data_IF_678042667478
#
_entry.id   IF_678042667478
#
_cell.length_a   1.000
_cell.length_b   1.000
_cell.length_c   1.000
_cell.angle_alpha   90.00
_cell.angle_beta   90.00
_cell.angle_gamma   90.00
#
_symmetry.space_group_name_H-M   'P 1'
#
loop_
_entity.id
_entity.type
_entity.pdbx_description
1 polymer ?
#
# COMPACT_ATOMS: atom_id res chain seq x y z
N UNK A 1 15.54 10.63 -18.12
CA UNK A 1 14.66 9.80 -17.88
C UNK A 1 14.06 10.49 -16.78
N UNK A 2 12.71 11.01 -17.06
CA UNK A 2 11.77 11.09 -15.46
C UNK A 2 11.21 10.32 -15.05
N UNK A 3 11.30 10.66 -13.46
CA UNK A 3 10.86 9.49 -12.66
C UNK A 3 9.42 10.41 -12.36
N UNK A 4 8.41 9.61 -13.00
CA UNK A 4 6.94 10.03 -12.08
C UNK A 4 6.85 9.57 -10.96
N UNK A 5 6.60 10.02 -10.22
CA UNK A 5 6.39 10.22 -8.75
C UNK A 5 5.09 9.53 -8.42
N UNK A 6 5.16 7.92 -8.20
CA UNK A 6 3.79 8.04 -7.58
C UNK A 6 3.59 8.14 -5.98
N UNK A 7 2.49 8.73 -5.92
CA UNK A 7 2.21 9.72 -4.65
C UNK A 7 1.49 8.90 -4.00
N UNK A 8 1.48 8.92 -2.63
CA UNK A 8 -0.05 8.60 -1.53
C UNK A 8 0.05 10.09 -1.15
N UNK A 9 -1.33 10.26 -1.00
CA UNK A 9 -2.18 11.60 -0.50
C UNK A 9 -3.11 11.05 0.39
N UNK A 10 -3.44 12.11 1.26
CA UNK A 10 -4.56 11.41 2.31
C UNK A 10 -6.00 13.07 1.69
N UNK A 11 -6.79 12.29 2.00
CA UNK A 11 -7.86 13.18 1.48
C UNK A 11 -8.39 13.29 3.41
N UNK A 12 -7.91 14.74 3.43
CA UNK A 12 -8.16 15.44 4.83
C UNK A 12 -10.19 15.88 4.52
N UNK A 13 -11.10 14.94 5.43
CA UNK A 13 -12.09 15.39 6.21
C UNK A 13 -12.16 15.73 7.10
N UNK A 14 -12.75 17.49 7.40
CA UNK A 14 -12.56 18.36 8.53
C UNK A 14 -12.65 17.83 10.00
N UNK A 15 -12.06 18.48 11.10
CA UNK A 15 -11.66 18.09 11.80
C UNK A 15 -12.67 18.62 13.26
N UNK A 16 -12.59 17.47 13.95
CA UNK A 16 -12.87 17.79 15.67
C UNK A 16 -12.21 17.13 16.33
N UNK A 17 -10.75 17.54 17.24
CA UNK A 17 -9.62 17.29 18.10
C UNK A 17 -9.90 16.69 19.43
N UNK A 18 -8.78 15.77 20.18
CA UNK A 18 -8.56 16.25 21.25
C UNK A 18 -7.19 15.55 21.42
N UNK A 19 -6.30 16.51 21.99
CA UNK A 19 -4.64 16.12 22.65
C UNK A 19 -4.67 15.13 23.94
N UNK A 20 -3.58 14.10 24.31
CA UNK A 20 -3.05 14.10 25.24
C UNK A 20 -1.71 13.00 24.95
N UNK A 21 -1.11 13.18 26.31
CA UNK A 21 0.88 12.96 25.85
C UNK A 21 1.14 11.42 25.82
N UNK A 22 2.48 11.48 25.69
CA UNK A 22 3.41 9.92 25.42
C UNK A 22 4.31 9.53 26.06
N UNK A 23 4.90 8.72 26.08
CA UNK A 23 5.58 7.94 26.48
C UNK A 23 6.85 7.27 25.85
N UNK A 24 8.48 7.79 25.85
CA UNK A 24 9.30 7.19 25.56
C UNK A 24 10.27 5.70 25.71
N UNK A 25 9.96 5.23 24.87
CA UNK A 25 10.82 3.92 24.94
C UNK A 25 12.19 3.44 23.41
N UNK A 26 12.83 3.01 24.25
CA UNK A 26 14.17 2.32 24.22
C UNK A 26 13.79 1.62 22.61
N UNK A 27 14.76 1.76 21.20
CA UNK A 27 15.12 1.58 19.97
C UNK A 27 16.03 0.14 20.21
N UNK A 28 15.59 -1.07 21.09
CA UNK A 28 16.13 -2.25 20.18
C UNK A 28 16.16 -2.39 18.76
N UNK A 29 16.83 -2.15 17.38
CA UNK A 29 16.63 -2.55 16.00
C UNK A 29 16.69 -4.18 16.24
N UNK A 30 15.05 -4.74 16.11
CA UNK A 30 14.82 -5.73 15.95
C UNK A 30 14.54 -5.89 14.16
N UNK A 31 15.77 -7.24 13.34
CA UNK A 31 15.95 -7.14 12.43
C UNK A 31 14.49 -7.77 11.71
N UNK A 32 13.43 -7.58 11.23
CA UNK A 32 12.61 -8.59 11.06
C UNK A 32 12.66 -9.22 9.66
N UNK A 33 12.84 -10.28 9.27
CA UNK A 33 12.80 -11.09 8.53
C UNK A 33 10.81 -11.28 7.81
N UNK A 34 10.41 -10.51 7.06
CA UNK A 34 9.02 -10.11 6.54
C UNK A 34 9.37 -10.44 5.23
N UNK A 35 9.11 -12.12 5.27
CA UNK A 35 8.36 -12.59 3.52
C UNK A 35 6.83 -12.77 5.17
N UNK A 36 6.25 -11.88 3.25
CA UNK A 36 4.21 -11.76 3.83
C UNK A 36 3.94 -13.76 3.61
N UNK A 37 3.08 -13.75 4.89
CA UNK A 37 3.42 -15.52 4.71
C UNK A 37 2.22 -15.78 3.38
N UNK A 38 1.55 -14.47 2.96
CA UNK A 38 0.79 -14.85 1.61
C UNK A 38 1.76 -15.26 0.43
N UNK A 39 2.88 -15.52 0.89
CA UNK A 39 3.93 -15.46 -0.27
C UNK A 39 4.77 -16.83 -0.14
N UNK A 40 4.62 -16.99 1.30
CA UNK A 40 5.01 -18.68 1.56
C UNK A 40 4.34 -19.47 2.33
N UNK A 41 2.75 -19.69 2.05
CA UNK A 41 1.62 -20.48 2.42
C UNK A 41 1.24 -21.28 1.41
N UNK A 42 1.19 -22.67 1.94
CA UNK A 42 0.76 -23.75 0.25
C UNK A 42 -0.53 -23.65 0.46
N UNK A 43 -1.72 -22.73 1.13
CA UNK A 43 -2.72 -22.61 1.06
C UNK A 43 -2.99 -21.98 -0.19
N UNK A 44 -3.64 -22.07 -1.56
CA UNK A 44 -4.19 -21.56 -2.63
C UNK A 44 -4.91 -20.39 -2.02
N UNK A 45 -6.15 -20.73 -1.12
CA UNK A 45 -6.93 -19.57 -0.57
C UNK A 45 -6.69 -18.33 -0.59
N UNK A 46 -5.83 -18.02 0.07
CA UNK A 46 -4.75 -16.65 -0.06
C UNK A 46 -4.55 -15.47 -0.97
N UNK A 47 -5.01 -16.14 -2.03
CA UNK A 47 -5.13 -15.21 -3.64
C UNK A 47 -6.38 -14.39 -3.15
N UNK A 48 -6.61 -13.47 -2.24
CA UNK A 48 -7.72 -12.52 -2.31
C UNK A 48 -7.10 -11.58 -3.23
N UNK A 49 -8.04 -11.74 -4.55
CA UNK A 49 -7.54 -11.30 -5.89
C UNK A 49 -8.10 -9.63 -5.62
N UNK A 50 -8.81 -9.27 -4.73
CA UNK A 50 -9.54 -7.99 -4.24
C UNK A 50 -8.89 -7.17 -3.23
N UNK A 51 -7.96 -7.80 -2.42
CA UNK A 51 -7.36 -7.04 -1.50
C UNK A 51 -5.61 -6.67 -1.74
N UNK A 52 -5.25 -5.46 -1.55
CA UNK A 52 -4.25 -4.80 -1.17
C UNK A 52 -2.99 -5.34 -0.55
N UNK A 53 -2.34 -6.35 -1.06
CA UNK A 53 -0.95 -6.90 -0.44
C UNK A 53 0.15 -5.99 -0.64
N UNK A 54 0.21 -5.54 0.90
CA UNK A 54 1.44 -5.34 1.23
C UNK A 54 3.19 -5.12 0.58
N UNK A 55 3.72 -5.24 -0.44
CA UNK A 55 4.93 -5.67 -0.85
C UNK A 55 6.20 -4.91 -0.76
N UNK A 56 7.21 -5.16 -0.49
CA UNK A 56 8.49 -4.47 -0.17
C UNK A 56 9.30 -4.60 -1.63
N UNK A 57 8.79 -5.78 -2.26
CA UNK A 57 9.81 -6.11 -3.60
C UNK A 57 8.86 -5.52 -4.90
N UNK A 58 7.88 -4.74 -4.52
CA UNK A 58 6.85 -3.96 -5.66
C UNK A 58 7.38 -2.80 -5.81
N UNK A 59 7.94 -2.33 -7.17
CA UNK A 59 8.36 -0.79 -7.19
C UNK A 59 7.73 -0.03 -7.38
N UNK A 60 6.16 -0.46 -7.74
CA UNK A 60 5.11 0.73 -8.08
C UNK A 60 3.95 -0.40 -7.22
N UNK A 61 2.36 0.68 -7.21
CA UNK A 61 1.36 0.45 -7.19
C UNK A 61 0.97 -0.45 -8.14
N UNK A 62 0.31 -1.87 -7.92
CA UNK A 62 -0.66 -2.45 -8.84
C UNK A 62 -1.97 -2.99 -8.49
N UNK A 63 -2.74 -2.89 -9.53
CA UNK A 63 -4.10 -3.43 -9.45
C UNK A 63 -4.33 -3.70 -10.60
N UNK A 64 -5.09 -5.15 -10.47
CA UNK A 64 -5.21 -6.21 -11.67
C UNK A 64 -6.94 -5.94 -12.08
N UNK A 65 -7.67 -4.62 -11.32
CA UNK A 65 -9.36 -4.49 -11.94
C UNK A 65 -8.85 -3.10 -12.75
N UNK A 66 -9.52 -2.84 -13.17
CA UNK A 66 -9.63 -1.46 -14.49
C UNK A 66 -10.74 -0.83 -13.25
N UNK A 67 -11.72 -1.45 -12.86
CA UNK A 67 -12.91 -0.38 -12.11
C UNK A 67 -12.14 -0.23 -10.94
N UNK A 68 -11.10 -0.52 -10.42
CA UNK A 68 -10.51 0.39 -9.05
C UNK A 68 -10.47 2.02 -9.27
N UNK A 69 -9.60 1.92 -10.43
CA UNK A 69 -8.65 3.11 -11.03
C UNK A 69 -10.12 4.53 -11.47
N UNK A 70 -10.08 5.17 -10.13
CA UNK A 70 -10.76 6.54 -10.77
C UNK A 70 -10.66 7.45 -11.72
N UNK A 71 -9.58 7.19 -12.23
CA UNK A 71 -8.72 7.87 -13.49
C UNK A 71 -7.95 6.83 -14.35
N UNK A 72 -7.78 6.64 -15.62
CA UNK A 72 -6.95 5.63 -16.62
C UNK A 72 -6.44 6.86 -17.56
N UNK A 73 -5.28 6.53 -17.55
CA UNK A 73 -4.31 6.80 -18.65
C UNK A 73 -3.67 5.88 -19.69
N UNK A 74 -4.08 5.67 -20.73
CA UNK A 74 -3.05 4.62 -21.37
C UNK A 74 -1.33 5.46 -22.03
N UNK A 75 -0.39 4.36 -21.10
CA UNK A 75 0.33 4.89 -21.12
C UNK A 75 1.42 3.13 -20.75
N UNK A 76 1.50 2.49 -22.19
CA UNK A 76 1.77 1.35 -22.09
C UNK A 76 3.22 1.68 -21.87
N UNK A 77 3.55 0.01 -20.81
CA UNK A 77 5.07 -0.19 -20.09
C UNK A 77 5.21 -1.62 -19.68
N UNK A 78 6.29 -1.98 -20.27
CA UNK A 78 7.32 -3.21 -20.17
C UNK A 78 7.35 -3.41 -18.03
N UNK A 79 7.01 -4.53 -17.79
CA UNK A 79 7.78 -4.71 -16.40
C UNK A 79 7.68 -5.81 -15.88
N UNK A 80 9.55 -5.95 -15.40
CA UNK A 80 9.85 -7.17 -14.85
C UNK A 80 9.40 -7.80 -13.51
N UNK A 81 8.70 -9.13 -13.64
CA UNK A 81 8.60 -9.54 -12.17
C UNK A 81 9.29 -10.78 -11.92
N UNK A 82 9.21 -11.58 -11.00
CA UNK A 82 9.43 -13.29 -10.48
C UNK A 82 9.11 -14.03 -11.85
N UNK A 83 7.77 -13.92 -12.71
CA UNK A 83 7.46 -14.95 -13.18
C UNK A 83 7.75 -14.44 -15.12
N UNK A 84 8.65 -13.71 -14.76
CA UNK A 84 9.59 -13.29 -16.14
C UNK A 84 8.51 -11.16 -16.71
N UNK A 85 8.72 -11.04 -17.62
CA UNK A 85 8.32 -9.73 -17.94
C UNK A 85 6.59 -9.52 -18.54
N UNK A 86 6.30 -8.75 -18.67
CA UNK A 86 4.83 -8.69 -18.34
C UNK A 86 4.71 -7.18 -18.89
N UNK A 87 3.19 -6.90 -19.26
CA UNK A 87 2.76 -5.39 -19.79
C UNK A 87 1.72 -4.88 -18.97
N UNK A 88 2.07 -3.78 -18.50
CA UNK A 88 1.04 -2.57 -18.09
C UNK A 88 0.36 -1.63 -19.26
N UNK A 89 -0.77 -2.01 -19.60
CA UNK A 89 -1.49 -0.74 -20.73
C UNK A 89 -2.06 0.46 -20.42
N UNK A 90 -1.04 0.39 -19.21
CA UNK A 90 -1.90 2.13 -18.53
C UNK A 90 -1.27 2.16 -17.17
N UNK A 91 -1.74 3.44 -16.61
CA UNK A 91 -1.70 3.59 -15.09
C UNK A 91 -3.31 4.65 -14.88
N UNK A 92 -3.26 4.71 -13.56
CA UNK A 92 -4.74 5.43 -12.55
C UNK A 92 -4.16 5.87 -11.56
N UNK A 93 -5.57 6.31 -10.85
CA UNK A 93 -5.16 6.62 -9.21
C UNK A 93 -6.31 5.83 -8.98
N UNK A 94 -6.20 5.56 -7.75
CA UNK A 94 -7.08 4.52 -6.65
C UNK A 94 -7.40 5.31 -5.85
N UNK A 95 -8.39 5.23 -4.81
CA UNK A 95 -8.93 5.78 -3.69
C UNK A 95 -9.33 4.63 -2.99
N UNK A 96 -8.61 4.02 -1.70
CA UNK A 96 -9.19 3.47 -0.82
C UNK A 96 -9.49 3.78 0.59
N UNK A 97 -10.31 3.23 1.07
CA UNK A 97 -10.75 3.64 2.78
C UNK A 97 -10.21 2.84 3.58
N UNK A 98 -9.09 2.75 4.47
CA UNK A 98 -8.46 1.87 5.06
C UNK A 98 -8.70 1.79 6.81
N UNK A 99 -8.55 0.96 7.70
CA UNK A 99 -8.73 1.02 8.93
C UNK A 99 -7.04 1.46 9.15
N UNK A 100 -7.27 1.93 10.44
CA UNK A 100 -6.32 2.20 11.22
C UNK A 100 -6.18 1.48 12.29
N UNK A 101 -5.32 1.31 13.23
CA UNK A 101 -4.78 0.02 14.39
C UNK A 101 -6.00 0.75 15.65
N UNK A 102 -6.18 1.87 15.87
CA UNK A 102 -7.27 2.80 17.03
C UNK A 102 -8.77 2.23 16.34
N UNK A 103 -9.29 1.70 15.16
CA UNK A 103 -10.09 1.25 14.94
C UNK A 103 -11.08 2.02 13.75
N UNK A 104 -10.62 3.60 13.44
CA UNK A 104 -11.03 4.60 12.80
C UNK A 104 -10.68 3.89 11.01
N UNK A 105 -10.81 4.84 10.62
CA UNK A 105 -10.85 5.00 8.88
C UNK A 105 -10.58 5.79 8.93
N UNK A 106 -9.36 5.74 7.76
CA UNK A 106 -8.81 7.53 6.91
C UNK A 106 -8.83 6.88 5.34
N UNK A 107 -9.15 7.73 4.54
CA UNK A 107 -9.22 7.50 3.32
C UNK A 107 -7.92 8.09 2.29
N UNK A 108 -7.05 7.05 1.56
CA UNK A 108 -5.95 7.26 1.02
C UNK A 108 -5.99 7.10 -0.90
N UNK A 109 -5.14 8.37 -1.37
CA UNK A 109 -5.60 7.88 -2.85
C UNK A 109 -4.11 7.67 -3.06
N UNK A 110 -3.80 6.31 -3.77
CA UNK A 110 -2.78 6.19 -4.65
C UNK A 110 -2.70 6.93 -6.25
N UNK A 111 -1.57 7.34 -6.23
CA UNK A 111 -1.30 8.26 -7.34
C UNK A 111 -0.44 7.00 -8.11
N UNK A 112 -1.06 6.78 -9.64
CA UNK A 112 -0.02 6.18 -10.46
C UNK A 112 0.07 4.80 -10.35
N UNK A 113 -1.20 4.34 -10.15
CA UNK A 113 -1.23 2.42 -10.16
C UNK A 113 -1.82 1.82 -11.20
N UNK A 114 -0.30 1.26 -11.48
CA UNK A 114 -0.10 0.61 -12.87
C UNK A 114 -1.37 -0.39 -12.94
N UNK A 115 -2.47 -0.79 -14.27
CA UNK A 115 -3.38 -1.94 -14.25
C UNK A 115 -2.38 -2.94 -15.18
N UNK A 116 -2.55 -3.89 -14.33
CA UNK A 116 -1.73 -5.40 -15.02
C UNK A 116 -2.93 -6.67 -14.66
N UNK A 117 -4.11 -7.11 -15.58
CA UNK A 117 -4.85 -7.77 -15.82
C UNK A 117 -4.55 -9.00 -15.28
N UNK A 118 -3.55 -9.63 -16.28
CA UNK A 118 -2.91 -11.08 -15.32
C UNK A 118 -2.24 -11.39 -14.12
N UNK A 119 -2.03 -9.93 -13.40
CA UNK A 119 -1.91 -10.31 -12.22
C UNK A 119 -2.76 -11.16 -10.86
N UNK A 120 -2.71 -11.91 -10.27
CA UNK A 120 -3.27 -12.54 -9.51
C UNK A 120 -3.41 -11.79 -7.68
N UNK A 121 -2.91 -10.70 -7.48
CA UNK A 121 -2.89 -9.73 -6.36
C UNK A 121 -2.74 -8.01 -6.60
N UNK A 122 -3.09 -7.54 -6.09
CA UNK A 122 -2.98 -6.33 -6.10
C UNK A 122 -1.97 -5.89 -5.12
N UNK A 123 -0.92 -4.88 -5.71
CA UNK A 123 0.48 -4.40 -4.83
C UNK A 123 0.36 -3.18 -4.36
N UNK A 124 0.37 -2.76 -3.10
CA UNK A 124 0.84 -1.74 -2.59
C UNK A 124 2.48 -2.06 -2.21
N UNK A 125 3.01 -0.80 -2.66
CA UNK A 125 4.53 -0.82 -2.81
C UNK A 125 4.99 -0.25 -1.56
N UNK A 126 5.50 -0.94 -0.40
CA UNK A 126 6.12 -0.65 0.86
C UNK A 126 7.81 0.20 0.35
N UNK A 127 8.34 -0.45 -0.57
CA UNK A 127 9.08 0.29 -0.95
C UNK A 127 9.07 1.88 -0.97
N UNK A 128 8.02 2.16 -2.13
CA UNK A 128 7.77 3.45 -2.32
C UNK A 128 7.22 4.31 -0.93
N UNK A 129 6.54 3.54 0.30
CA UNK A 129 6.17 4.26 1.49
C UNK A 129 7.87 4.59 1.80
N UNK A 130 8.31 3.39 2.00
CA UNK A 130 9.92 3.78 2.28
C UNK A 130 10.60 5.03 1.60
N UNK A 131 10.59 5.29 0.78
CA UNK A 131 11.29 6.10 -0.18
C UNK A 131 10.76 7.37 0.21
N UNK A 132 9.71 7.23 0.89
CA UNK A 132 9.28 8.67 1.00
C UNK A 132 9.34 8.84 2.69
N UNK A 133 10.60 8.35 3.17
CA UNK A 133 10.67 8.31 4.48
C UNK A 133 9.61 7.80 5.77
N UNK A 134 8.67 6.63 5.04
CA UNK A 134 7.30 5.85 5.67
C UNK A 134 8.33 4.77 6.20
N UNK A 135 7.73 3.72 7.14
CA UNK A 135 7.59 2.51 7.79
C UNK A 135 6.94 1.63 7.79
N UNK A 136 7.41 0.39 8.15
CA UNK A 136 6.24 -0.69 8.04
C UNK A 136 6.35 -1.62 9.60
N UNK A 137 5.77 -1.60 10.20
CA UNK A 137 5.86 -2.67 11.24
C UNK A 137 4.76 -4.03 11.12
N UNK A 138 4.61 -4.80 11.90
CA UNK A 138 3.95 -6.19 11.93
C UNK A 138 2.70 -5.73 11.71
N UNK A 139 1.87 -4.77 12.06
CA UNK A 139 0.28 -4.58 11.90
C UNK A 139 -0.17 -3.41 11.14
N UNK A 140 0.65 -2.50 11.32
CA UNK A 140 0.69 -1.31 10.60
C UNK A 140 1.79 -0.84 9.72
N UNK A 141 1.05 0.02 8.36
CA UNK A 141 2.45 1.20 7.88
C UNK A 141 2.38 2.69 7.82
N UNK A 142 3.46 3.18 8.62
CA UNK A 142 3.61 4.42 8.98
C UNK A 142 4.21 5.21 7.46
N UNK A 143 3.86 6.64 7.48
CA UNK A 143 3.85 7.40 6.73
C UNK A 143 4.28 9.01 6.75
N UNK A 144 4.71 9.07 6.14
CA UNK A 144 5.05 11.10 6.29
C UNK A 144 4.11 12.42 6.15
N UNK A 145 3.60 13.20 6.84
CA UNK A 145 2.60 13.79 6.44
C UNK A 145 3.07 14.89 6.75
N UNK A 146 2.94 16.58 5.81
CA UNK A 146 4.00 17.29 6.40
C UNK A 146 4.89 17.32 7.69
N UNK A 147 6.10 16.76 6.91
CA UNK A 147 7.20 16.12 8.12
C UNK A 147 7.05 15.42 9.42
N UNK A 148 5.42 14.77 9.19
CA UNK A 148 5.36 14.19 10.27
C UNK A 148 5.06 13.00 10.50
N UNK A 149 5.70 12.18 10.97
CA UNK A 149 5.03 10.56 10.95
C UNK A 149 3.61 10.23 11.49
N UNK A 150 3.34 9.29 10.72
CA UNK A 150 1.60 8.87 10.94
C UNK A 150 1.42 7.50 10.49
N UNK A 151 0.46 6.67 11.12
CA UNK A 151 -0.41 5.42 10.97
C UNK A 151 -0.65 5.98 9.12
N UNK A 152 -0.81 5.19 8.43
CA UNK A 152 -1.20 5.21 7.32
C UNK A 152 -2.32 4.16 7.34
N UNK A 153 -2.25 2.75 7.62
CA UNK A 153 -3.34 1.92 7.44
C UNK A 153 -2.89 0.98 8.30
N UNK A 154 -3.54 0.05 8.66
CA UNK A 154 -3.42 -1.34 9.32
C UNK A 154 -3.26 -2.20 8.53
N UNK A 155 -2.43 -3.56 8.66
CA UNK A 155 -2.48 -4.42 7.71
C UNK A 155 -2.34 -5.80 8.94
N UNK A 156 -3.27 -7.09 7.90
CA UNK A 156 -3.70 -8.12 8.82
C UNK A 156 -2.23 -9.14 8.89
N UNK A 157 -2.30 -10.03 9.24
CA UNK A 157 -1.57 -11.07 9.63
C UNK A 157 -1.13 -11.88 8.66
N UNK A 158 -2.13 -11.55 7.14
CA UNK A 158 -1.60 -11.96 5.97
C UNK A 158 -0.57 -11.34 5.45
N UNK A 159 -0.68 -9.78 5.82
CA UNK A 159 0.03 -8.21 5.26
C UNK A 159 -0.90 -7.81 4.36
N UNK A 160 -2.25 -8.12 4.29
CA UNK A 160 -2.74 -7.36 3.55
C UNK A 160 -3.35 -5.64 3.78
N UNK A 161 -3.59 -5.02 3.71
CA UNK A 161 -4.08 -3.52 4.53
C UNK A 161 -5.75 -4.13 4.19
N UNK A 162 -6.02 -3.33 5.74
CA UNK A 162 -7.28 -3.81 6.15
C UNK A 162 -8.46 -2.64 5.83
N UNK A 163 -8.96 -2.80 4.72
CA UNK A 163 -9.85 -2.12 3.96
C UNK A 163 -11.45 -2.04 4.66
N UNK A 164 -11.98 -0.81 5.12
CA UNK A 164 -13.00 -0.43 5.63
C UNK A 164 -14.35 -0.69 4.06
N UNK A 165 -14.73 -1.56 3.81
CA UNK A 165 -16.02 -2.38 2.87
C UNK A 165 -17.33 -1.40 4.13
N UNK A 166 -17.86 -0.17 3.03
CA UNK A 166 -18.90 -0.17 3.27
C UNK A 166 -19.93 -1.41 2.88
#
# INVERSE_FOLDING_TARGET
MSRRIVSITIKRNGRLGKKRPGKNGSRRMMLVNFLPKALTNKDPAIILKDRWLADSGADTMVTNQISDLISYQKDPLEIDGAGGTTFSPGFGAVELKVMLTNGTTREIKLNHVRYLPQRPVKLFSLKKVMMNGGSFHSDHIMFIDEGKSKELCEIDSSGFLVESRL
#
